data_IF_992219788799
#
_entry.id   IF_992219788799
#
_cell.length_a   1.000
_cell.length_b   1.000
_cell.length_c   1.000
_cell.angle_alpha   90.00
_cell.angle_beta   90.00
_cell.angle_gamma   90.00
#
_symmetry.space_group_name_H-M   'P 1'
#
loop_
_entity.id
_entity.type
_entity.pdbx_description
1 polymer ?
#
# COMPACT_ATOMS: atom_id res chain seq x y z
N UNK A 1 -6.61 -8.31 -5.29
CA UNK A 1 -8.36 -8.38 -5.16
C UNK A 1 -8.16 -6.51 -5.16
N UNK A 2 -8.90 -6.35 -5.86
CA UNK A 2 -9.05 -4.69 -5.33
C UNK A 2 -10.67 -4.57 -4.61
N UNK A 3 -10.58 -3.59 -3.58
CA UNK A 3 -11.99 -3.42 -2.84
C UNK A 3 -12.03 -1.97 -3.26
N UNK A 4 -13.41 -1.79 -3.72
CA UNK A 4 -14.32 -0.74 -3.53
C UNK A 4 -14.93 -0.07 -2.77
N UNK A 5 -14.95 1.04 -2.22
CA UNK A 5 -15.45 1.39 -1.09
C UNK A 5 -16.74 2.33 -1.48
N UNK A 6 -17.93 2.62 -1.00
CA UNK A 6 -19.35 3.60 -0.91
C UNK A 6 -18.95 4.39 0.16
N UNK A 7 -18.42 5.68 0.08
CA UNK A 7 -18.82 6.78 1.27
C UNK A 7 -20.19 7.07 1.60
N UNK A 8 -20.32 6.39 2.73
CA UNK A 8 -21.64 6.72 3.41
C UNK A 8 -22.33 8.00 3.33
N UNK A 9 -22.57 8.96 2.43
CA UNK A 9 -23.04 10.47 3.02
C UNK A 9 -24.36 10.38 2.37
N UNK A 10 -25.61 10.65 2.80
CA UNK A 10 -26.69 10.67 2.17
C UNK A 10 -26.61 11.56 0.32
N UNK A 11 -25.56 12.30 0.34
CA UNK A 11 -25.56 12.53 -1.47
C UNK A 11 -25.18 11.58 -2.12
N UNK A 12 -24.88 10.56 -1.81
CA UNK A 12 -24.70 9.46 -2.88
C UNK A 12 -24.51 8.62 -3.60
N UNK A 13 -26.13 8.61 -3.24
CA UNK A 13 -27.24 7.73 -3.83
C UNK A 13 -26.80 7.14 -5.66
N UNK A 14 -26.28 7.81 -6.19
CA UNK A 14 -25.75 7.53 -7.39
C UNK A 14 -24.25 6.86 -7.53
N UNK A 15 -23.67 6.28 -6.76
CA UNK A 15 -22.36 6.19 -6.38
C UNK A 15 -21.85 4.34 -6.28
N UNK A 16 -22.75 4.01 -5.40
CA UNK A 16 -23.02 2.50 -5.43
C UNK A 16 -23.64 1.76 -6.67
N UNK A 17 -23.96 2.71 -7.77
CA UNK A 17 -23.98 1.78 -9.03
C UNK A 17 -23.19 1.62 -9.64
N UNK A 18 -22.15 2.43 -9.59
CA UNK A 18 -20.73 2.75 -10.47
C UNK A 18 -20.17 1.83 -9.77
N UNK A 19 -19.69 1.43 -8.67
CA UNK A 19 -19.32 -0.04 -8.53
C UNK A 19 -19.83 -1.21 -8.59
N UNK A 20 -20.62 -1.64 -8.83
CA UNK A 20 -21.29 -2.76 -9.56
C UNK A 20 -21.36 -2.55 -11.36
N UNK A 21 -21.27 -1.66 -11.74
CA UNK A 21 -21.24 -1.94 -13.40
C UNK A 21 -19.58 -1.97 -13.68
N UNK A 22 -18.99 -1.09 -13.10
CA UNK A 22 -17.19 -1.88 -13.18
C UNK A 22 -16.94 -2.95 -12.75
N UNK A 23 -17.76 -3.74 -11.51
CA UNK A 23 -17.46 -4.90 -11.47
C UNK A 23 -17.95 -6.04 -12.92
N UNK A 24 -19.15 -5.95 -12.87
CA UNK A 24 -19.72 -6.77 -13.90
C UNK A 24 -19.25 -6.74 -15.28
N UNK A 25 -19.17 -5.16 -15.85
CA UNK A 25 -18.88 -5.44 -16.94
C UNK A 25 -16.97 -5.60 -17.40
N UNK A 26 -16.64 -6.16 -16.24
CA UNK A 26 -15.24 -6.18 -16.60
C UNK A 26 -14.66 -7.65 -15.77
N UNK A 27 -15.82 -8.53 -16.10
CA UNK A 27 -14.97 -9.98 -15.11
C UNK A 27 -13.95 -9.35 -14.03
N UNK A 28 -14.49 -8.83 -13.30
CA UNK A 28 -13.60 -8.43 -12.08
C UNK A 28 -14.08 -8.75 -10.78
N UNK A 29 -13.45 -9.62 -10.23
CA UNK A 29 -14.07 -10.10 -8.47
C UNK A 29 -13.57 -9.12 -7.44
N UNK A 30 -15.10 -8.03 -7.36
CA UNK A 30 -14.06 -6.64 -6.47
C UNK A 30 -14.98 -7.14 -5.39
N UNK A 31 -14.34 -7.19 -3.89
CA UNK A 31 -14.59 -6.97 -2.58
C UNK A 31 -15.58 -5.35 -2.50
N UNK A 32 -16.88 -5.21 -2.34
CA UNK A 32 -17.46 -4.14 -1.28
C UNK A 32 -17.14 -4.19 0.12
N UNK A 33 -16.67 -3.48 0.23
CA UNK A 33 -17.03 -2.62 2.00
C UNK A 33 -17.51 -1.80 2.47
N UNK A 34 -18.50 -1.77 3.43
CA UNK A 34 -19.40 -0.34 4.00
C UNK A 34 -18.43 0.23 4.88
N UNK A 35 -17.62 -0.52 5.82
CA UNK A 35 -17.31 0.05 6.80
C UNK A 35 -15.88 0.06 6.93
N UNK A 36 -14.69 0.09 5.38
CA UNK A 36 -13.73 0.34 5.59
C UNK A 36 -13.11 1.86 6.11
N UNK A 37 -12.14 1.62 6.82
CA UNK A 37 -11.14 2.56 7.77
C UNK A 37 -10.40 3.15 6.67
N UNK A 38 -10.74 4.52 6.43
CA UNK A 38 -9.50 5.22 5.16
C UNK A 38 -8.71 5.55 5.66
N UNK A 39 -6.97 5.27 5.13
CA UNK A 39 -6.17 5.55 6.12
C UNK A 39 -5.16 6.71 5.72
N UNK A 40 -3.97 7.18 5.40
CA UNK A 40 -3.37 7.89 5.26
C UNK A 40 -3.18 8.26 3.71
N UNK A 41 -3.40 7.16 2.80
CA UNK A 41 -3.08 7.04 1.52
C UNK A 41 -4.37 7.83 0.84
N UNK A 42 -5.46 7.99 1.72
CA UNK A 42 -6.69 8.58 1.50
C UNK A 42 -6.57 10.09 2.18
N UNK A 43 -6.74 10.04 3.14
CA UNK A 43 -6.39 11.26 4.03
C UNK A 43 -5.44 12.47 3.32
N UNK A 44 -4.66 12.07 3.11
CA UNK A 44 -3.50 13.19 2.73
C UNK A 44 -3.88 13.73 1.27
N UNK A 45 -4.35 12.90 0.21
CA UNK A 45 -4.67 13.18 -1.09
C UNK A 45 -6.31 14.41 -0.39
N UNK A 46 -6.80 13.92 0.55
CA UNK A 46 -8.05 14.60 0.67
C UNK A 46 -7.95 16.14 1.16
N UNK A 47 -7.27 15.56 2.12
CA UNK A 47 -6.68 17.49 2.98
C UNK A 47 -6.15 18.50 1.78
N UNK A 48 -4.95 17.93 0.77
CA UNK A 48 -4.38 18.95 -0.43
C UNK A 48 -5.11 19.03 -1.64
N UNK A 49 -5.80 17.88 -1.84
CA UNK A 49 -6.11 18.03 -3.10
C UNK A 49 -7.84 18.22 -3.10
N UNK A 50 -8.56 17.78 -2.26
CA UNK A 50 -9.80 18.02 -2.35
C UNK A 50 -9.75 19.35 -1.51
N UNK A 51 -9.62 19.47 -0.25
CA UNK A 51 -8.71 21.19 0.22
C UNK A 51 -10.25 21.39 0.82
N UNK A 52 -11.06 20.44 0.95
CA UNK A 52 -12.45 20.81 2.29
C UNK A 52 -13.72 20.82 1.28
N UNK A 53 -13.52 21.19 -0.76
CA UNK A 53 -15.08 20.65 -1.43
C UNK A 53 -15.51 19.39 -1.24
N UNK A 54 -17.00 19.73 -1.65
CA UNK A 54 -17.85 18.64 -1.35
C UNK A 54 -18.10 17.99 -2.81
N UNK A 55 -16.85 17.00 -3.05
CA UNK A 55 -16.47 16.65 -4.13
C UNK A 55 -16.79 15.43 -3.94
N UNK A 56 -17.78 14.28 -4.52
CA UNK A 56 -17.80 12.81 -4.53
C UNK A 56 -16.57 12.07 -4.86
N UNK A 57 -15.88 10.91 -3.80
CA UNK A 57 -15.12 10.20 -4.15
C UNK A 57 -15.15 8.50 -3.67
N UNK A 58 -14.82 7.87 -5.01
CA UNK A 58 -14.91 6.53 -4.77
C UNK A 58 -13.53 6.52 -4.19
N UNK A 59 -13.48 5.14 -3.28
CA UNK A 59 -12.14 4.97 -3.01
C UNK A 59 -11.90 3.59 -3.67
N UNK A 60 -10.51 3.29 -4.07
CA UNK A 60 -10.51 1.87 -4.66
C UNK A 60 -8.74 1.61 -4.31
N UNK A 61 -9.42 0.80 -3.09
CA UNK A 61 -7.94 -0.24 -2.31
C UNK A 61 -7.30 -0.97 -3.62
N UNK A 62 -6.05 -1.31 -3.27
CA UNK A 62 -5.44 -2.15 -3.98
C UNK A 62 -4.54 -3.02 -3.13
N UNK A 63 -4.51 -4.42 -3.24
CA UNK A 63 -3.34 -4.78 -2.17
C UNK A 63 -2.02 -4.91 -3.38
N UNK A 64 -1.25 -4.07 -2.57
CA UNK A 64 -0.06 -3.73 -2.88
C UNK A 64 1.38 -4.36 -2.16
N UNK A 65 1.20 -5.11 -0.99
CA UNK A 65 2.12 -5.78 0.03
C UNK A 65 1.62 -7.59 0.47
N UNK A 66 0.87 -7.75 0.28
CA UNK A 66 0.61 -9.37 0.81
C UNK A 66 0.05 -9.84 -0.24
N UNK A 67 1.06 -10.94 -0.45
CA UNK A 67 0.92 -12.15 -1.51
C UNK A 67 -0.77 -12.62 -1.54
N UNK A 68 -1.33 -12.94 -2.49
CA UNK A 68 -1.06 -12.64 -4.18
C UNK A 68 -0.98 -11.08 -4.50
N UNK A 69 -0.30 -10.36 -5.08
CA UNK A 69 -1.05 -9.45 -5.50
C UNK A 69 -0.89 -9.44 -7.16
N UNK A 70 -1.62 -8.48 -7.77
CA UNK A 70 -2.51 -8.40 -8.62
C UNK A 70 -1.17 -8.40 -9.93
N UNK A 71 -0.88 -8.39 -11.28
CA UNK A 71 0.08 -7.87 -12.09
C UNK A 71 -0.51 -5.86 -12.39
N UNK A 72 0.65 -5.76 -12.94
CA UNK A 72 0.12 -4.11 -13.19
C UNK A 72 -0.59 -4.12 -14.39
N UNK A 73 0.00 -5.09 -15.33
CA UNK A 73 -0.95 -5.20 -16.37
C UNK A 73 -2.47 -5.47 -16.15
N UNK A 74 -3.22 -6.18 -15.42
CA UNK A 74 -4.85 -6.49 -14.14
C UNK A 74 -5.32 -5.55 -13.48
N UNK A 75 -4.40 -4.62 -13.20
CA UNK A 75 -4.33 -3.34 -12.69
C UNK A 75 -5.18 -2.82 -13.74
N UNK A 76 -4.20 -2.29 -14.79
CA UNK A 76 -4.78 -1.30 -16.05
C UNK A 76 -5.80 -2.23 -16.93
N UNK A 77 -5.95 -3.63 -16.50
CA UNK A 77 -7.32 -3.70 -17.21
C UNK A 77 -8.42 -3.14 -16.13
N UNK A 78 -8.52 -2.93 -14.96
CA UNK A 78 -9.29 -2.47 -14.27
C UNK A 78 -9.92 -0.89 -14.70
N UNK A 79 -8.48 0.18 -14.79
CA UNK A 79 -8.26 0.96 -14.70
C UNK A 79 -9.36 1.06 -16.50
N UNK A 80 -9.12 0.20 -17.74
CA UNK A 80 -9.76 0.38 -18.95
C UNK A 80 -11.21 0.31 -18.65
N UNK A 81 -11.72 -0.84 -17.49
CA UNK A 81 -13.13 -1.23 -17.58
C UNK A 81 -13.90 0.56 -16.43
N UNK A 82 -12.63 0.89 -15.63
CA UNK A 82 -13.37 2.02 -14.96
C UNK A 82 -13.51 3.23 -16.34
N UNK A 83 -12.96 3.48 -16.82
CA UNK A 83 -12.55 4.43 -18.38
C UNK A 83 -13.81 4.38 -19.35
N UNK A 84 -14.26 2.76 -19.09
CA UNK A 84 -15.76 2.54 -20.46
C UNK A 84 -17.13 3.19 -19.24
N UNK A 85 -16.85 2.73 -17.99
CA UNK A 85 -17.91 3.97 -16.93
C UNK A 85 -17.98 5.03 -17.60
N UNK A 86 -16.71 5.64 -16.98
CA UNK A 86 -16.59 6.77 -17.08
C UNK A 86 -17.00 7.96 -18.42
N UNK A 87 -16.65 7.46 -19.34
CA UNK A 87 -17.35 7.53 -20.63
C UNK A 87 -18.63 7.35 -20.73
N UNK A 88 -19.50 6.72 -20.41
CA UNK A 88 -21.14 6.80 -20.29
C UNK A 88 -21.96 7.55 -19.14
N UNK A 89 -20.87 8.49 -18.73
CA UNK A 89 -21.25 9.14 -17.61
C UNK A 89 -21.15 10.97 -18.35
N UNK A 90 -22.31 11.75 -17.52
CA UNK A 90 -21.57 12.88 -17.47
C UNK A 90 -20.70 14.11 -17.04
N UNK A 91 -20.75 13.32 -15.64
CA UNK A 91 -19.82 13.90 -14.86
C UNK A 91 -18.07 14.38 -15.18
N UNK A 92 -17.83 15.08 -14.91
CA UNK A 92 -16.28 14.94 -14.74
C UNK A 92 -15.87 14.24 -13.69
N UNK A 93 -14.52 13.60 -14.24
CA UNK A 93 -13.89 12.29 -13.30
C UNK A 93 -12.56 13.30 -13.66
N UNK A 94 -11.98 13.32 -12.02
CA UNK A 94 -10.50 13.06 -12.07
C UNK A 94 -10.06 11.49 -10.74
N UNK A 95 -8.89 11.07 -11.30
CA UNK A 95 -8.18 9.97 -10.80
C UNK A 95 -7.32 10.40 -10.11
N UNK A 96 -7.29 9.79 -8.72
CA UNK A 96 -6.10 9.95 -8.16
C UNK A 96 -5.27 9.20 -7.73
N UNK A 97 -4.09 8.48 -8.22
CA UNK A 97 -3.15 7.14 -8.20
C UNK A 97 -2.22 7.44 -6.69
N UNK A 98 -2.68 7.19 -5.44
CA UNK A 98 -1.86 7.44 -4.41
C UNK A 98 -0.97 6.65 -4.01
N UNK A 99 0.42 6.19 -3.71
CA UNK A 99 1.19 5.34 -4.03
C UNK A 99 2.55 5.96 -4.07
N UNK A 100 3.42 5.47 -3.27
CA UNK A 100 4.77 5.95 -2.84
C UNK A 100 5.78 5.35 -4.08
N UNK A 101 6.99 6.32 -4.72
CA UNK A 101 7.94 5.25 -4.96
C UNK A 101 8.78 4.46 -3.93
N UNK A 102 10.32 4.64 -4.44
CA UNK A 102 11.03 2.71 -3.80
C UNK A 102 10.83 2.82 -2.36
N UNK A 103 10.56 2.54 -1.33
CA UNK A 103 10.72 2.17 -0.03
C UNK A 103 10.38 0.49 0.23
N UNK A 104 10.86 0.37 1.57
CA UNK A 104 10.73 -0.94 1.78
C UNK A 104 10.49 -1.46 3.19
N UNK A 105 9.23 -0.88 3.73
CA UNK A 105 8.54 -0.18 5.12
C UNK A 105 8.21 -2.29 6.04
N UNK A 106 9.70 -2.24 7.10
CA UNK A 106 9.68 -3.74 7.83
C UNK A 106 10.35 -4.91 7.31
N UNK A 107 11.31 -4.19 6.41
CA UNK A 107 12.34 -4.76 5.89
C UNK A 107 13.98 -4.32 6.40
N UNK A 108 14.82 -5.10 6.28
CA UNK A 108 16.07 -4.63 6.10
C UNK A 108 16.67 -3.74 5.11
N UNK A 109 16.24 -3.77 4.30
CA UNK A 109 16.24 -2.58 3.09
C UNK A 109 15.75 -0.82 3.32
N UNK A 110 14.86 -0.74 4.35
CA UNK A 110 14.29 0.24 4.80
C UNK A 110 15.19 1.62 4.67
N UNK A 111 16.49 1.23 4.90
CA UNK A 111 17.23 2.79 5.04
C UNK A 111 17.83 2.99 3.37
N UNK A 112 17.22 1.88 2.59
CA UNK A 112 17.97 1.89 1.39
C UNK A 112 17.41 1.43 0.24
N UNK A 113 16.87 2.95 -0.15
CA UNK A 113 15.31 3.39 -1.31
C UNK A 113 16.19 2.65 -2.68
N UNK A 114 15.81 2.40 -3.68
CA UNK A 114 16.67 2.71 -5.12
C UNK A 114 15.90 3.57 -5.90
N UNK A 115 16.14 4.88 -5.52
CA UNK A 115 16.38 5.97 -6.00
C UNK A 115 16.60 6.04 -7.62
N UNK A 116 17.78 5.40 -7.67
CA UNK A 116 17.69 5.19 -9.68
C UNK A 116 17.05 4.68 -10.30
N UNK A 117 16.13 3.44 -9.80
CA UNK A 117 14.73 3.03 -10.03
C UNK A 117 13.40 4.27 -10.12
N UNK A 118 13.71 4.81 -9.38
CA UNK A 118 12.46 6.26 -9.42
C UNK A 118 12.55 7.21 -10.00
N UNK A 119 14.14 7.45 -10.51
CA UNK A 119 14.57 8.39 -11.11
C UNK A 119 14.48 8.38 -12.90
N UNK A 120 14.30 6.62 -12.83
CA UNK A 120 14.32 6.29 -14.59
C UNK A 120 12.79 6.34 -14.48
N UNK A 121 12.50 5.63 -13.65
CA UNK A 121 10.89 5.33 -14.05
C UNK A 121 9.76 6.72 -14.17
N UNK A 122 10.10 7.66 -13.46
CA UNK A 122 9.75 9.09 -13.48
C UNK A 122 10.40 9.74 -15.15
N UNK A 123 11.09 9.10 -15.50
CA UNK A 123 11.43 10.14 -17.05
C UNK A 123 10.72 8.80 -17.88
N UNK A 124 10.78 7.87 -17.65
CA UNK A 124 10.01 6.90 -18.51
C UNK A 124 8.18 7.62 -19.07
N UNK A 125 7.62 7.38 -17.78
CA UNK A 125 6.49 8.19 -17.06
C UNK A 125 6.29 9.47 -17.88
N UNK A 126 7.44 10.40 -18.20
CA UNK A 126 6.99 11.97 -18.54
C UNK A 126 7.32 11.54 -19.90
N UNK A 127 7.93 10.76 -20.58
CA UNK A 127 7.94 10.05 -22.23
C UNK A 127 6.67 9.98 -22.33
N UNK A 128 5.57 9.66 -21.83
CA UNK A 128 4.25 8.62 -21.89
C UNK A 128 4.43 7.21 -22.00
N UNK A 129 6.11 6.70 -21.82
CA UNK A 129 5.65 5.28 -21.83
C UNK A 129 5.30 4.08 -20.72
N UNK A 130 4.16 4.39 -20.38
CA UNK A 130 3.30 3.52 -19.82
C UNK A 130 3.59 2.22 -19.67
N UNK A 131 3.74 1.70 -20.57
CA UNK A 131 3.85 0.25 -20.95
C UNK A 131 5.28 -0.60 -20.09
N UNK A 132 6.02 0.37 -20.14
CA UNK A 132 7.76 0.22 -19.21
C UNK A 132 7.03 -0.28 -17.71
N UNK A 133 6.02 0.30 -16.81
CA UNK A 133 5.58 -0.15 -15.42
C UNK A 133 4.99 -0.91 -16.25
N UNK A 134 3.76 -1.15 -16.94
CA UNK A 134 2.62 -1.99 -17.37
C UNK A 134 3.08 -3.28 -17.91
N UNK A 135 4.47 -3.47 -18.33
CA UNK A 135 5.08 -4.86 -18.54
C UNK A 135 6.07 -5.21 -17.39
N UNK A 136 6.30 -4.36 -16.15
CA UNK A 136 6.85 -5.02 -15.53
C UNK A 136 6.16 -6.35 -14.17
N UNK A 137 6.86 -7.47 -13.73
CA UNK A 137 6.40 -8.19 -12.95
C UNK A 137 6.45 -7.90 -11.92
N UNK A 138 5.35 -8.26 -10.49
CA UNK A 138 5.54 -8.23 -9.34
C UNK A 138 6.78 -8.49 -8.40
N UNK A 139 7.46 -9.38 -8.66
CA UNK A 139 8.88 -9.70 -8.29
C UNK A 139 9.50 -8.24 -8.65
N UNK A 140 9.35 -7.83 -9.78
CA UNK A 140 10.37 -6.51 -10.10
C UNK A 140 9.87 -5.37 -8.97
N UNK A 141 8.59 -5.13 -9.60
CA UNK A 141 8.34 -4.14 -8.47
C UNK A 141 8.84 -4.25 -7.02
N UNK A 142 8.74 -5.39 -5.97
CA UNK A 142 8.68 -5.91 -4.94
C UNK A 142 10.50 -5.56 -4.89
N UNK A 143 11.08 -6.05 -6.28
CA UNK A 143 12.79 -5.74 -5.71
C UNK A 143 13.40 -4.52 -5.70
N UNK A 144 12.46 -3.53 -6.33
CA UNK A 144 12.54 -2.29 -6.18
C UNK A 144 12.38 -1.06 -4.90
N UNK A 145 11.16 -2.04 -4.12
CA UNK A 145 10.15 -1.36 -3.44
C UNK A 145 9.28 -0.61 -3.85
N UNK A 146 8.78 -0.63 -5.05
CA UNK A 146 7.71 0.55 -5.73
C UNK A 146 6.55 -0.59 -5.74
N UNK A 147 6.06 -1.55 -5.20
CA UNK A 147 4.60 -2.27 -4.73
C UNK A 147 3.67 -1.21 -5.36
N UNK A 148 4.07 -0.22 -4.68
CA UNK A 148 2.97 1.15 -4.73
C UNK A 148 2.10 1.43 -5.86
N UNK A 149 3.36 1.22 -7.22
CA UNK A 149 2.99 1.78 -8.25
C UNK A 149 1.53 0.72 -8.76
N UNK A 150 0.84 -0.25 -8.34
CA UNK A 150 -0.16 -0.94 -8.78
C UNK A 150 -1.27 -0.18 -8.91
N UNK A 151 -1.47 0.97 -8.18
CA UNK A 151 -3.11 2.09 -8.22
C UNK A 151 -1.90 2.72 -9.08
N UNK A 152 -0.91 3.02 -9.66
CA UNK A 152 -0.84 3.67 -10.72
C UNK A 152 -0.99 3.24 -12.13
N UNK A 153 -0.95 1.99 -11.97
CA UNK A 153 -1.24 1.07 -13.03
C UNK A 153 -2.52 1.02 -13.89
N UNK A 154 -3.26 1.44 -12.82
CA UNK A 154 -4.84 1.37 -12.91
C UNK A 154 -5.27 2.62 -13.08
N UNK A 155 -4.54 3.81 -12.63
CA UNK A 155 -4.96 5.43 -13.47
C UNK A 155 -4.55 5.27 -14.96
N UNK A 156 -3.19 4.23 -15.13
CA UNK A 156 -2.66 4.33 -16.82
C UNK A 156 -3.93 3.86 -17.41
N UNK A 157 -4.42 2.21 -16.71
CA UNK A 157 -5.46 1.61 -17.46
C UNK A 157 -6.42 2.75 -17.99
N UNK A 158 -7.03 3.51 -17.19
CA UNK A 158 -8.11 4.83 -17.64
C UNK A 158 -7.90 5.22 -18.22
N UNK A 159 -6.45 6.23 -18.33
CA UNK A 159 -6.19 7.72 -19.14
C UNK A 159 -5.09 7.26 -20.45
N UNK A 160 -4.57 6.03 -20.79
CA UNK A 160 -3.98 5.19 -21.49
C UNK A 160 -2.13 6.49 -21.32
N UNK A 161 -1.73 5.90 -22.83
CA UNK A 161 0.26 6.16 -22.35
C UNK A 161 0.06 7.96 -22.58
N UNK A 162 -0.26 8.70 -21.72
CA UNK A 162 0.18 10.44 -21.68
C UNK A 162 1.19 10.66 -21.05
N UNK A 163 1.53 11.87 -21.54
CA UNK A 163 2.98 12.05 -20.70
C UNK A 163 2.84 12.69 -19.94
N UNK A 164 3.84 12.45 -18.77
CA UNK A 164 3.71 13.35 -17.36
C UNK A 164 4.27 13.98 -16.81
N UNK A 165 3.87 15.10 -16.24
CA UNK A 165 4.94 16.82 -16.05
C UNK A 165 5.11 16.03 -14.28
N UNK A 166 6.21 15.82 -13.82
CA UNK A 166 6.93 16.21 -13.25
C UNK A 166 6.33 16.99 -11.95
N UNK A 167 5.88 17.09 -11.00
CA UNK A 167 5.61 18.57 -10.17
C UNK A 167 6.76 18.38 -8.87
N UNK A 168 7.32 17.57 -8.58
CA UNK A 168 8.11 17.39 -7.40
C UNK A 168 8.70 15.81 -7.26
N UNK A 169 10.04 15.87 -6.95
CA UNK A 169 10.26 14.33 -6.75
C UNK A 169 11.16 14.90 -5.52
N UNK A 170 10.74 14.03 -4.38
CA UNK A 170 11.45 14.37 -2.85
C UNK A 170 12.05 13.32 -2.28
N UNK A 171 13.67 12.58 -2.53
CA UNK A 171 14.19 11.32 -2.10
C UNK A 171 14.09 11.94 0.00
N UNK A 172 13.95 10.41 0.44
CA UNK A 172 14.29 10.68 1.94
C UNK A 172 14.98 10.02 1.60
N UNK A 173 15.33 9.82 3.82
CA UNK A 173 16.44 8.60 3.79
C UNK A 173 16.19 7.12 3.61
N UNK A 174 14.16 6.96 3.74
CA UNK A 174 13.69 5.80 3.11
C UNK A 174 12.46 5.53 2.67
N UNK A 175 12.76 6.54 1.47
CA UNK A 175 11.36 6.67 1.01
C UNK A 175 11.75 7.72 -0.18
N UNK A 176 11.33 7.25 -1.73
CA UNK A 176 10.97 8.30 -2.85
C UNK A 176 9.64 8.92 -2.61
N UNK A 177 9.16 10.29 -2.71
CA UNK A 177 7.88 10.88 -2.77
C UNK A 177 7.90 11.39 -4.11
N UNK A 178 7.06 11.16 -5.12
CA UNK A 178 6.62 11.84 -6.61
C UNK A 178 5.47 12.10 -6.65
N UNK A 179 5.13 13.44 -7.14
CA UNK A 179 4.16 14.36 -7.95
C UNK A 179 4.39 14.09 -9.21
N UNK A 180 3.25 13.29 -9.61
CA UNK A 180 3.10 14.28 -10.87
C UNK A 180 1.85 14.35 -11.54
N UNK A 181 1.56 14.73 -12.83
CA UNK A 181 0.39 15.16 -13.15
C UNK A 181 0.36 14.72 -14.50
N UNK A 182 -1.03 14.45 -15.14
CA UNK A 182 -1.24 13.58 -16.62
C UNK A 182 -2.62 14.47 -16.78
N UNK A 183 -2.40 15.09 -17.86
CA UNK A 183 -3.57 15.73 -18.81
C UNK A 183 -3.74 14.99 -19.96
N UNK A 184 -4.76 13.89 -20.11
CA UNK A 184 -5.59 13.88 -21.54
C UNK A 184 -5.01 14.50 -22.85
N UNK A 185 -6.06 15.70 -22.36
CA UNK A 185 -6.11 16.41 -23.68
C UNK A 185 -4.79 17.01 -24.49
N UNK A 186 -3.59 16.81 -23.34
CA UNK A 186 -2.22 17.86 -23.71
C UNK A 186 -1.40 16.52 -24.62
N UNK A 187 -2.12 15.47 -24.92
CA UNK A 187 -1.37 14.30 -25.24
C UNK A 187 -0.28 14.75 -27.02
N UNK A 188 -0.91 16.21 -27.53
CA UNK A 188 -0.30 16.45 -29.49
C UNK A 188 0.89 17.26 -29.06
N UNK A 189 1.24 18.34 -27.62
CA UNK A 189 2.40 19.40 -27.54
C UNK A 189 3.65 19.09 -27.13
N UNK A 190 4.03 18.18 -26.16
CA UNK A 190 4.74 18.07 -25.27
C UNK A 190 6.07 16.95 -25.40
N UNK A 191 6.23 15.59 -26.44
CA UNK A 191 7.32 15.25 -26.38
C UNK A 191 8.77 15.56 -27.38
N UNK A 192 8.87 17.13 -26.85
CA UNK A 192 10.45 17.30 -27.25
C UNK A 192 11.45 16.22 -26.65
N UNK A 193 12.11 15.60 -27.85
CA UNK A 193 12.98 14.51 -27.65
C UNK A 193 13.99 14.64 -26.86
N UNK A 194 13.77 14.54 -25.18
CA UNK A 194 14.61 14.32 -23.94
C UNK A 194 15.29 12.91 -24.81
N UNK A 195 16.61 12.94 -24.24
CA UNK A 195 17.18 11.35 -24.64
C UNK A 195 16.29 10.14 -23.94
N UNK A 196 16.28 9.35 -24.56
CA UNK A 196 15.55 8.18 -23.59
C UNK A 196 16.71 7.84 -22.30
N UNK A 197 16.28 7.32 -21.36
CA UNK A 197 16.86 7.57 -19.67
C UNK A 197 17.63 6.03 -20.39
N UNK A 198 18.55 5.89 -19.37
CA UNK A 198 19.07 4.36 -19.58
C UNK A 198 18.51 3.55 -18.78
N UNK A 199 17.75 2.16 -19.55
CA UNK A 199 17.75 1.20 -18.76
C UNK A 199 17.76 1.26 -17.53
N UNK A 200 16.97 0.74 -16.27
CA UNK A 200 17.25 0.29 -14.81
C UNK A 200 17.82 -1.06 -15.68
N UNK A 201 18.64 -1.47 -14.49
CA UNK A 201 19.36 -2.93 -14.53
C UNK A 201 18.84 -3.87 -13.03
N UNK A 202 17.68 -4.03 -12.88
CA UNK A 202 17.85 -5.09 -11.71
C UNK A 202 18.50 -6.13 -11.15
N UNK A 203 19.05 -5.80 -10.28
CA UNK A 203 19.54 -6.73 -9.31
C UNK A 203 19.54 -8.12 -8.95
N UNK A 204 18.23 -8.63 -9.43
CA UNK A 204 17.97 -9.80 -9.38
C UNK A 204 18.18 -10.31 -7.33
N UNK A 205 17.86 -9.90 -7.05
CA UNK A 205 17.98 -10.09 -5.10
C UNK A 205 16.99 -10.90 -4.64
N UNK A 206 15.77 -11.00 -5.13
CA UNK A 206 14.46 -11.93 -4.39
C UNK A 206 13.22 -11.09 -4.38
N UNK A 207 12.45 -11.18 -3.20
CA UNK A 207 11.10 -10.31 -2.79
C UNK A 207 11.73 -9.91 -1.64
N UNK A 208 10.90 -8.84 -0.99
CA UNK A 208 10.84 -8.40 0.18
C UNK A 208 9.49 -8.59 0.99
N UNK A 209 8.63 -8.41 -0.38
CA UNK A 209 6.56 -8.16 0.46
C UNK A 209 6.05 -10.05 -0.61
N UNK A 210 6.90 -10.48 -1.59
CA UNK A 210 5.83 -11.16 -2.60
C UNK A 210 6.18 -12.41 -1.91
N UNK A 211 7.10 -12.85 -0.96
CA UNK A 211 6.99 -13.97 -0.25
C UNK A 211 6.07 -14.25 0.46
N UNK A 212 5.12 -15.59 0.00
CA UNK A 212 4.54 -16.17 1.28
C UNK A 212 5.34 -16.41 2.42
N UNK A 213 4.63 -15.88 3.84
CA UNK A 213 5.04 -17.02 4.88
C UNK A 213 5.05 -18.43 4.59
N UNK A 214 6.15 -19.19 5.58
CA UNK A 214 5.67 -20.81 5.62
C UNK A 214 4.44 -21.29 6.04
N UNK A 215 3.70 -22.44 5.94
CA UNK A 215 2.88 -22.48 6.10
C UNK A 215 3.14 -23.12 7.92
N UNK A 216 4.01 -22.86 8.18
CA UNK A 216 4.31 -23.56 9.61
C UNK A 216 4.09 -22.01 10.39
N UNK A 217 4.23 -21.08 10.12
CA UNK A 217 4.17 -19.84 10.57
C UNK A 217 2.50 -19.27 10.53
N UNK A 218 1.74 -19.91 10.06
CA UNK A 218 0.29 -19.45 9.90
C UNK A 218 -0.52 -18.86 11.32
N UNK A 219 0.40 -19.48 12.27
CA UNK A 219 -0.26 -19.52 13.47
C UNK A 219 0.15 -18.13 13.78
N UNK A 220 1.06 -17.88 13.93
CA UNK A 220 2.13 -16.77 14.49
C UNK A 220 1.24 -15.34 13.37
N UNK A 221 1.28 -15.41 11.88
CA UNK A 221 1.06 -14.08 10.93
C UNK A 221 -0.60 -13.76 11.22
N UNK A 222 -1.67 -14.93 11.66
CA UNK A 222 -2.79 -14.98 11.99
C UNK A 222 -2.75 -13.77 13.28
N UNK A 223 -2.55 -14.44 14.09
CA UNK A 223 -2.31 -13.71 15.57
C UNK A 223 -1.62 -12.55 15.49
N UNK A 224 -0.56 -11.67 14.77
CA UNK A 224 0.12 -10.99 14.30
C UNK A 224 -1.26 -9.69 13.78
N UNK A 225 -1.81 -10.31 12.57
CA UNK A 225 -3.09 -9.64 11.92
C UNK A 225 -4.03 -9.35 13.00
N UNK A 226 -4.64 -10.13 14.20
CA UNK A 226 -5.75 -10.13 15.21
C UNK A 226 -4.87 -8.65 16.25
N UNK A 227 -4.00 -8.85 16.21
CA UNK A 227 -3.44 -7.91 17.21
C UNK A 227 -3.31 -6.49 16.67
N UNK A 228 -3.24 -6.31 15.30
CA UNK A 228 -3.53 -4.95 14.71
C UNK A 228 -5.02 -4.41 14.98
N UNK A 229 -5.91 -5.14 15.11
CA UNK A 229 -7.37 -5.13 14.99
C UNK A 229 -8.19 -4.83 16.51
N UNK A 230 -7.83 -5.72 16.92
CA UNK A 230 -7.82 -5.81 18.59
C UNK A 230 -6.88 -5.61 19.64
N UNK A 231 -7.59 -4.34 20.34
CA UNK A 231 -7.10 -3.69 21.55
C UNK A 231 -7.23 -4.40 22.63
N UNK A 232 -7.73 -5.36 23.02
CA UNK A 232 -7.98 -6.21 24.08
C UNK A 232 -7.25 -7.06 23.99
N UNK A 233 -6.94 -7.34 22.81
CA UNK A 233 -5.60 -9.12 22.17
C UNK A 233 -4.14 -8.11 22.82
N UNK A 234 -3.87 -6.67 22.38
CA UNK A 234 -2.92 -6.11 22.96
C UNK A 234 -2.83 -5.83 23.95
N UNK A 235 -3.42 -5.68 25.32
CA UNK A 235 -3.25 -5.35 26.11
C UNK A 235 -3.04 -6.67 26.87
N UNK A 236 -4.04 -7.60 26.49
CA UNK A 236 -3.46 -9.10 27.06
C UNK A 236 -2.19 -9.58 26.82
N UNK A 237 -1.68 -9.20 25.42
CA UNK A 237 -0.16 -9.67 25.11
C UNK A 237 0.32 -8.61 26.06
N UNK A 238 0.71 -7.79 26.00
CA UNK A 238 1.29 -6.89 27.23
C UNK A 238 1.49 -7.47 28.59
N UNK A 239 0.56 -7.95 29.11
CA UNK A 239 0.31 -8.10 30.08
C UNK A 239 0.65 -9.51 30.76
N UNK A 240 0.51 -10.74 29.49
CA UNK A 240 0.53 -12.05 29.90
C UNK A 240 1.02 -13.00 28.35
N UNK A 241 1.88 -12.72 27.89
CA UNK A 241 2.39 -12.69 27.11
C UNK A 241 2.21 -14.40 26.42
N UNK A 242 3.08 -15.17 28.10
CA UNK A 242 3.25 -16.64 27.95
C UNK A 242 1.37 -17.48 27.66
N UNK A 243 0.67 -16.73 28.53
CA UNK A 243 -0.71 -17.41 28.25
C UNK A 243 -1.20 -17.05 26.52
N UNK A 244 -0.70 -16.21 26.17
CA UNK A 244 -1.36 -15.53 25.04
C UNK A 244 -1.36 -16.69 24.10
N UNK A 245 0.56 -16.51 24.03
CA UNK A 245 1.30 -17.58 22.77
C UNK A 245 0.95 -18.89 23.03
N UNK A 246 -0.13 -19.16 24.02
CA UNK A 246 -0.45 -21.10 24.96
C UNK A 246 -1.67 -21.21 23.85
N UNK A 247 -2.35 -20.00 23.69
CA UNK A 247 -3.90 -19.79 23.26
C UNK A 247 -3.99 -20.15 21.43
N UNK A 248 -2.81 -19.18 21.16
CA UNK A 248 -2.58 -19.52 19.80
C UNK A 248 -2.10 -20.63 19.12
N UNK A 249 -1.32 -21.32 20.31
CA UNK A 249 -0.63 -22.52 20.07
C UNK A 249 0.57 -22.22 18.84
N UNK A 250 1.62 -20.77 19.76
CA UNK A 250 2.86 -20.44 18.52
C UNK A 250 4.10 -21.88 19.00
N UNK A 251 4.76 -21.93 18.28
CA UNK A 251 5.61 -22.82 18.81
C UNK A 251 6.90 -22.00 19.40
N UNK A 252 7.72 -22.86 20.18
CA UNK A 252 8.78 -22.12 21.26
C UNK A 252 9.27 -20.80 20.78
N UNK A 253 9.93 -21.15 19.31
CA UNK A 253 10.22 -19.96 18.62
C UNK A 253 9.79 -19.38 18.53
N UNK A 254 8.78 -19.54 17.97
CA UNK A 254 7.75 -18.04 17.52
C UNK A 254 7.10 -17.00 18.74
N UNK A 255 6.84 -17.83 19.56
CA UNK A 255 6.70 -17.60 21.42
C UNK A 255 8.01 -16.79 21.71
N UNK A 256 9.39 -16.68 21.19
CA UNK A 256 10.39 -16.45 21.95
C UNK A 256 10.53 -15.12 20.82
N UNK A 257 10.15 -15.29 19.62
CA UNK A 257 9.86 -14.02 18.52
C UNK A 257 9.18 -13.18 18.91
N UNK A 258 8.19 -13.33 19.94
CA UNK A 258 7.02 -12.82 20.10
C UNK A 258 7.08 -11.88 21.10
N UNK A 259 8.29 -12.26 21.90
CA UNK A 259 8.32 -11.22 23.21
C UNK A 259 9.27 -9.92 22.76
N UNK A 260 10.14 -10.03 21.63
CA UNK A 260 10.02 -8.63 20.82
C UNK A 260 8.77 -7.75 20.91
N UNK A 261 7.79 -7.88 20.80
CA UNK A 261 6.71 -7.30 20.66
C UNK A 261 6.18 -6.83 22.21
N UNK A 262 6.37 -7.80 23.04
CA UNK A 262 5.84 -7.11 24.38
C UNK A 262 7.28 -6.43 25.01
N UNK A 263 8.22 -6.37 24.39
CA UNK A 263 9.43 -5.55 25.02
C UNK A 263 9.41 -3.97 24.20
N UNK A 264 8.61 -3.69 23.26
CA UNK A 264 8.16 -2.33 22.55
C UNK A 264 8.79 -1.16 23.39
N UNK A 265 8.17 -1.25 24.82
CA UNK A 265 8.17 -0.05 25.87
C UNK A 265 9.79 -0.27 26.37
N UNK A 266 10.64 -0.70 26.30
CA UNK A 266 12.13 -1.15 26.29
C UNK A 266 13.07 -0.20 25.17
N UNK A 267 12.30 0.35 24.45
CA UNK A 267 13.28 1.34 23.87
C UNK A 267 14.95 0.18 22.89
N UNK A 268 14.30 -0.49 22.15
CA UNK A 268 14.67 -1.39 21.07
C UNK A 268 14.33 -0.59 19.74
N UNK A 269 14.73 -0.23 18.38
CA UNK A 269 14.40 0.21 17.10
C UNK A 269 13.02 -0.98 17.26
N UNK A 270 11.92 -0.16 16.46
CA UNK A 270 11.34 -1.26 15.97
C UNK A 270 11.46 -1.98 14.69
N UNK A 271 12.58 -1.66 14.12
CA UNK A 271 13.43 -2.54 13.17
C UNK A 271 14.09 -3.70 13.75
N UNK A 272 14.42 -3.87 14.86
CA UNK A 272 15.07 -4.85 15.59
C UNK A 272 14.33 -5.85 16.22
N UNK A 273 13.26 -5.46 16.47
CA UNK A 273 12.39 -6.25 17.04
C UNK A 273 11.46 -7.11 16.30
N UNK A 274 11.16 -6.90 14.78
CA UNK A 274 10.83 -7.10 13.70
C UNK A 274 11.23 -8.12 12.80
N UNK A 275 12.68 -7.98 13.03
CA UNK A 275 13.77 -8.90 12.53
C UNK A 275 13.58 -10.79 13.21
N UNK A 276 13.22 -10.17 14.55
CA UNK A 276 13.29 -11.49 15.22
C UNK A 276 11.62 -12.04 15.08
N UNK A 277 10.44 -11.37 14.88
CA UNK A 277 9.51 -12.03 14.39
C UNK A 277 9.64 -12.60 12.63
N UNK A 278 10.36 -11.95 11.94
CA UNK A 278 10.49 -12.45 10.32
C UNK A 278 11.12 -13.55 10.56
N UNK A 279 12.09 -13.74 11.20
CA UNK A 279 12.92 -14.94 11.28
C UNK A 279 12.74 -16.21 11.77
N UNK A 280 11.46 -15.47 12.94
CA UNK A 280 10.33 -16.66 12.90
C UNK A 280 9.10 -17.29 11.98
N UNK A 281 9.35 -16.67 10.96
CA UNK A 281 8.12 -16.64 9.33
C UNK A 281 7.11 -16.00 9.15
N UNK A 282 7.34 -14.69 10.34
CA UNK A 282 6.44 -13.71 9.99
C UNK A 282 6.25 -12.75 9.05
N UNK A 283 5.23 -12.59 8.19
CA UNK A 283 5.34 -11.90 6.95
C UNK A 283 5.97 -10.11 7.47
N UNK A 284 6.69 -9.38 6.79
CA UNK A 284 7.30 -8.53 7.15
C UNK A 284 6.73 -7.34 7.77
N UNK A 285 5.53 -7.13 6.61
CA UNK A 285 4.45 -6.19 7.44
C UNK A 285 3.74 -6.03 8.32
N UNK A 286 3.47 -7.66 8.36
CA UNK A 286 2.62 -8.19 9.77
C UNK A 286 3.49 -7.68 10.86
N UNK A 287 4.48 -8.25 10.58
CA UNK A 287 5.46 -7.70 12.26
C UNK A 287 5.92 -6.15 12.37
N UNK A 288 5.87 -5.41 11.25
CA UNK A 288 6.51 -4.24 11.22
C UNK A 288 4.73 -3.08 11.98
N UNK A 289 3.44 -3.56 10.98
CA UNK A 289 2.37 -3.02 11.56
C UNK A 289 1.98 -3.32 13.21
N UNK A 290 2.12 -5.25 13.33
CA UNK A 290 1.79 -5.58 15.13
C UNK A 290 2.63 -5.00 15.76
N UNK A 291 3.87 -4.36 15.83
CA UNK A 291 4.88 -4.14 16.74
C UNK A 291 4.11 -2.56 17.21
N UNK A 292 4.16 -1.65 15.94
CA UNK A 292 3.10 -0.20 15.74
C UNK A 292 2.04 0.09 16.33
N UNK A 293 1.27 -0.99 16.38
CA UNK A 293 -0.26 -1.43 16.69
C UNK A 293 -0.22 -1.48 18.50
N UNK A 294 0.85 -2.30 18.76
CA UNK A 294 1.37 -2.84 20.28
C UNK A 294 1.36 -1.78 21.03
N UNK A 295 2.76 -0.98 20.30
CA UNK A 295 3.61 0.31 21.03
C UNK A 295 2.70 1.82 20.89
N UNK A 296 1.63 1.92 20.63
CA UNK A 296 0.78 2.65 20.56
C UNK A 296 -0.51 2.07 21.60
N UNK A 297 -0.54 0.89 22.13
CA UNK A 297 -1.32 0.71 23.28
C UNK A 297 -0.50 1.30 24.31
N UNK A 298 0.71 0.47 24.24
CA UNK A 298 1.58 0.94 25.57
C UNK A 298 1.53 1.56 25.80
N UNK A 299 1.55 3.20 24.60
CA UNK A 299 1.74 4.55 24.98
C UNK A 299 0.24 5.13 25.92
N UNK A 300 -0.55 4.56 25.47
CA UNK A 300 -1.99 4.58 25.77
C UNK A 300 -2.10 4.11 27.32
N UNK A 301 -1.93 3.07 28.02
CA UNK A 301 -1.87 2.86 28.67
C UNK A 301 -0.72 3.42 29.86
N UNK A 302 0.27 3.90 29.38
CA UNK A 302 1.40 5.04 30.44
C UNK A 302 0.23 6.34 30.48
N UNK A 303 -0.05 6.45 29.71
CA UNK A 303 -0.99 7.74 30.25
C UNK A 303 -1.89 7.27 31.30
N UNK A 304 -2.92 6.60 30.41
CA UNK A 304 -3.98 6.23 31.78
C UNK A 304 -3.48 5.91 33.02
N UNK A 305 -2.06 5.50 33.37
CA UNK A 305 -1.47 5.24 34.35
C UNK A 305 -0.92 6.50 34.82
N UNK A 306 -0.37 7.55 34.77
CA UNK A 306 -0.14 8.92 34.42
C UNK A 306 -1.54 10.04 34.67
N UNK A 307 -2.65 9.72 34.62
CA UNK A 307 -3.89 10.46 34.89
C UNK A 307 -4.57 10.17 36.38
N UNK A 308 -3.92 8.81 36.80
CA UNK A 308 -4.14 8.16 38.02
C UNK A 308 -4.01 8.66 39.10
N UNK A 309 -2.57 8.88 39.21
CA UNK A 309 -1.32 9.41 40.07
C UNK A 309 -1.67 11.09 39.77
#
# INVERSE_FOLDING_TARGET
>A
MAVMHSATRPAHRGIGAFDHVVAIAADFDLAYSEDAVLGHTFAVPFEFVIAGRNIPVIPIHTNVYLPPLPSPRRCAALGRAIASVIASRPERVAIIASGGMSHYPGTWKYPQPEFGFDAWMIAELEQGKVETLLDMTTEQLDEVGNTELLPWSIMFGAIGSVPGELLQYTPTWHHGHAMMRFLPARTKAAAAAAAAPPKYEFKNQGFEFYKHPPASAYKLNKMLFEVRHDSALRRRLLDDLDTVAAEWGLSAEEKEATRAIASVGLAKKISDNAAALIAAGAHPLQALMSLHAVHGEFRKLQREKEEKQ
#
